data_IF_355761648555
#
_entry.id   IF_355761648555
#
_cell.length_a   1.000
_cell.length_b   1.000
_cell.length_c   1.000
_cell.angle_alpha   90.00
_cell.angle_beta   90.00
_cell.angle_gamma   90.00
#
_symmetry.space_group_name_H-M   'P 1'
#
loop_
_entity.id
_entity.type
_entity.pdbx_description
1 polymer ?
#
# COMPACT_ATOMS: atom_id res chain seq x y z
N UNK A 1 -11.87 -15.46 -14.45
CA UNK A 1 -10.66 -15.48 -15.32
C UNK A 1 -10.08 -14.44 -15.31
N UNK A 2 -8.99 -14.89 -16.06
CA UNK A 2 -7.94 -13.05 -15.86
C UNK A 2 -7.79 -13.07 -17.21
N UNK A 3 -8.25 -11.82 -18.06
CA UNK A 3 -8.44 -11.87 -19.51
C UNK A 3 -7.03 -10.61 -19.52
N UNK A 4 -6.37 -10.75 -20.33
CA UNK A 4 -4.61 -9.93 -20.81
C UNK A 4 -5.26 -9.40 -22.23
N UNK A 5 -5.26 -8.12 -22.45
CA UNK A 5 -5.43 -7.24 -23.53
C UNK A 5 -4.23 -6.36 -23.63
N UNK A 6 -3.22 -6.83 -24.95
CA UNK A 6 -2.48 -5.73 -25.38
C UNK A 6 -2.69 -5.12 -26.84
N UNK A 7 -2.07 -4.04 -26.72
CA UNK A 7 -2.19 -3.00 -27.70
C UNK A 7 -1.39 -1.97 -27.74
N UNK A 8 -0.88 -1.52 -28.63
CA UNK A 8 0.36 -0.50 -29.49
C UNK A 8 -0.27 0.88 -28.90
N UNK A 9 -1.58 1.36 -28.89
CA UNK A 9 -1.97 2.57 -28.55
C UNK A 9 -3.08 2.07 -27.26
N UNK A 10 -3.14 3.45 -26.45
CA UNK A 10 -4.02 3.37 -25.38
C UNK A 10 -5.38 3.02 -25.18
N UNK A 11 -5.68 3.93 -26.59
CA UNK A 11 -6.74 4.20 -27.50
C UNK A 11 -7.61 3.27 -27.92
N UNK A 12 -6.93 2.07 -28.02
CA UNK A 12 -7.31 0.64 -28.44
C UNK A 12 -7.95 0.05 -26.86
N UNK A 13 -6.84 -0.21 -26.24
CA UNK A 13 -7.61 -0.89 -24.42
C UNK A 13 -8.51 -0.17 -23.88
N UNK A 14 -8.70 1.75 -24.43
CA UNK A 14 -9.73 2.20 -24.21
C UNK A 14 -11.36 1.85 -24.84
N UNK A 15 -10.79 1.71 -25.73
CA UNK A 15 -12.12 1.09 -26.46
C UNK A 15 -12.61 -0.17 -26.25
N UNK A 16 -11.93 -0.84 -25.92
CA UNK A 16 -12.18 -2.56 -25.43
C UNK A 16 -12.79 -1.99 -23.89
N UNK A 17 -12.11 -1.73 -23.02
CA UNK A 17 -12.49 -0.77 -21.66
C UNK A 17 -13.96 -0.68 -21.97
N UNK A 18 -14.67 0.34 -22.77
CA UNK A 18 -15.60 0.87 -23.03
C UNK A 18 -17.03 -0.55 -23.51
N UNK A 19 -16.21 -1.09 -24.69
CA UNK A 19 -16.78 -2.24 -24.82
C UNK A 19 -17.76 -3.43 -23.50
N UNK A 20 -16.64 -3.28 -22.76
CA UNK A 20 -16.65 -4.20 -21.52
C UNK A 20 -18.02 -3.57 -20.29
N UNK A 21 -17.67 -2.61 -20.40
CA UNK A 21 -18.50 -1.51 -19.55
C UNK A 21 -20.06 -1.52 -20.60
N UNK A 22 -20.48 -1.59 -21.02
CA UNK A 22 -21.56 -1.59 -22.09
C UNK A 22 -22.52 -2.65 -21.54
N UNK A 23 -22.14 -4.13 -20.97
CA UNK A 23 -23.14 -4.85 -20.26
C UNK A 23 -22.56 -4.39 -19.06
N UNK A 24 -22.48 -4.09 -17.88
CA UNK A 24 -22.18 -3.99 -16.43
C UNK A 24 -22.83 -5.36 -16.02
N UNK A 25 -21.56 -6.11 -15.32
CA UNK A 25 -22.08 -7.42 -14.90
C UNK A 25 -22.62 -7.68 -13.36
N UNK A 26 -22.87 -6.28 -12.45
CA UNK A 26 -23.04 -5.83 -11.38
C UNK A 26 -24.41 -5.76 -11.08
N UNK A 27 -25.18 -5.64 -9.93
CA UNK A 27 -25.83 -5.37 -9.32
C UNK A 27 -26.41 -3.89 -9.54
N UNK A 28 -27.44 -3.12 -9.80
CA UNK A 28 -28.03 -1.80 -10.25
C UNK A 28 -27.31 -0.95 -8.56
N UNK A 29 -26.62 -0.12 -9.55
CA UNK A 29 -25.81 1.12 -8.40
C UNK A 29 -24.98 0.85 -8.00
N UNK A 30 -23.93 -0.59 -8.13
CA UNK A 30 -23.10 -0.88 -8.46
C UNK A 30 -22.30 -0.13 -9.08
N UNK A 31 -21.00 0.55 -8.14
CA UNK A 31 -20.10 1.16 -9.13
C UNK A 31 -19.27 0.16 -9.65
N UNK A 32 -18.57 0.60 -11.20
CA UNK A 32 -17.66 0.09 -11.54
C UNK A 32 -15.92 0.16 -10.92
N UNK A 33 -15.62 -0.77 -10.88
CA UNK A 33 -14.03 -0.43 -10.34
C UNK A 33 -13.07 -0.87 -11.42
N UNK A 34 -11.75 0.73 -11.47
CA UNK A 34 -10.97 0.28 -12.50
C UNK A 34 -9.72 0.65 -11.81
N UNK A 35 -8.82 -0.34 -12.30
CA UNK A 35 -7.42 -0.05 -11.51
C UNK A 35 -6.88 1.30 -12.43
N UNK A 36 -6.33 1.79 -12.08
CA UNK A 36 -5.35 2.66 -12.66
C UNK A 36 -3.94 3.06 -12.28
N UNK A 37 -2.61 3.35 -12.82
CA UNK A 37 -1.58 3.89 -12.66
C UNK A 37 -1.40 5.20 -12.20
N UNK A 38 -2.36 5.93 -12.38
CA UNK A 38 -2.12 7.51 -11.77
C UNK A 38 -3.47 8.50 -12.39
N UNK A 39 -3.67 9.33 -11.48
CA UNK A 39 -5.02 10.29 -11.72
C UNK A 39 -5.77 11.28 -12.84
N UNK A 40 -4.29 10.97 -13.88
CA UNK A 40 -4.39 11.54 -15.57
C UNK A 40 -5.11 10.89 -16.05
N UNK A 41 -4.95 9.66 -16.13
CA UNK A 41 -5.44 8.45 -16.80
C UNK A 41 -6.64 8.37 -16.61
N UNK A 42 -7.24 8.27 -15.28
CA UNK A 42 -8.70 8.50 -15.09
C UNK A 42 -9.63 9.71 -15.54
N UNK A 43 -8.90 10.99 -15.23
CA UNK A 43 -9.01 11.82 -16.09
C UNK A 43 -9.23 11.75 -17.47
N UNK A 44 -8.59 11.55 -18.16
CA UNK A 44 -8.48 10.87 -19.68
C UNK A 44 -9.72 10.26 -19.98
N UNK A 45 -9.71 9.03 -19.42
CA UNK A 45 -10.84 8.03 -19.74
C UNK A 45 -12.42 8.60 -19.02
N UNK A 46 -12.47 9.54 -18.21
CA UNK A 46 -13.50 10.20 -17.61
C UNK A 46 -14.40 11.07 -18.97
N UNK A 47 -13.33 11.17 -19.50
CA UNK A 47 -13.37 12.44 -20.48
C UNK A 47 -13.91 12.00 -21.66
N UNK A 48 -12.88 11.11 -22.07
CA UNK A 48 -13.12 9.85 -23.42
C UNK A 48 -14.66 8.80 -23.08
N UNK A 49 -14.71 8.03 -22.14
CA UNK A 49 -15.82 7.25 -21.67
C UNK A 49 -16.85 8.28 -21.95
N UNK A 50 -17.13 9.65 -21.53
CA UNK A 50 -18.06 10.18 -21.56
C UNK A 50 -18.73 10.80 -23.38
N UNK A 51 -17.71 11.02 -23.90
CA UNK A 51 -17.54 11.69 -25.09
C UNK A 51 -18.16 10.50 -25.94
N UNK A 52 -18.41 9.06 -26.28
CA UNK A 52 -18.77 8.21 -26.88
C UNK A 52 -20.35 7.75 -26.17
N UNK A 53 -20.89 7.73 -24.86
CA UNK A 53 -21.58 7.58 -24.32
C UNK A 53 -22.55 8.33 -23.87
N UNK A 54 -21.97 9.93 -23.54
CA UNK A 54 -22.56 11.01 -23.26
C UNK A 54 -22.67 11.44 -22.01
N UNK A 55 -21.84 10.66 -20.77
CA UNK A 55 -21.92 10.49 -19.66
C UNK A 55 -21.50 9.40 -19.06
N UNK A 56 -20.07 10.18 -18.74
CA UNK A 56 -19.09 8.91 -17.57
C UNK A 56 -19.41 9.34 -16.00
N UNK A 57 -19.89 7.88 -15.55
CA UNK A 57 -20.60 8.23 -14.34
C UNK A 57 -20.60 6.80 -13.42
N UNK A 58 -20.11 6.83 -11.78
CA UNK A 58 -20.69 5.58 -10.96
C UNK A 58 -19.33 4.69 -11.15
N UNK A 59 -18.35 5.56 -11.27
CA UNK A 59 -16.95 4.53 -11.92
C UNK A 59 -16.16 5.07 -10.74
N UNK A 60 -15.42 3.78 -9.95
CA UNK A 60 -14.65 4.24 -9.01
C UNK A 60 -13.31 4.07 -9.37
N UNK A 61 -12.55 4.76 -9.59
CA UNK A 61 -10.90 4.57 -9.93
C UNK A 61 -9.71 4.75 -8.90
N UNK A 62 -9.33 3.44 -8.93
CA UNK A 62 -8.45 3.02 -7.68
C UNK A 62 -7.15 2.67 -7.83
N UNK A 63 -6.20 2.86 -7.31
CA UNK A 63 -4.78 2.90 -7.34
C UNK A 63 -4.49 1.54 -7.03
N UNK A 64 -3.74 0.64 -7.77
CA UNK A 64 -3.41 -0.87 -7.31
C UNK A 64 -3.33 -1.10 -5.92
N UNK A 65 -2.71 -0.52 -5.06
CA UNK A 65 -2.33 -0.52 -4.02
C UNK A 65 -4.12 -0.99 -3.06
N UNK A 66 -4.46 0.37 -3.23
CA UNK A 66 -6.01 0.66 -3.20
C UNK A 66 -7.13 -0.46 -3.23
N UNK A 67 -6.94 -0.62 -4.28
CA UNK A 67 -7.81 -2.24 -5.38
C UNK A 67 -7.51 -3.32 -4.29
N UNK A 68 -6.24 -3.56 -3.95
CA UNK A 68 -5.98 -4.88 -3.54
C UNK A 68 -5.81 -4.79 -1.65
N UNK A 69 -6.30 -3.43 -1.66
CA UNK A 69 -6.68 -3.03 0.21
C UNK A 69 -7.70 -3.94 -0.08
N UNK A 70 -9.02 -3.12 -0.64
CA UNK A 70 -10.21 -3.33 -0.84
C UNK A 70 -10.44 -4.73 -0.92
N UNK A 71 -9.70 -5.54 -2.31
CA UNK A 71 -10.55 -6.98 -2.13
C UNK A 71 -9.97 -7.68 -0.79
N UNK A 72 -8.28 -7.29 -0.10
CA UNK A 72 -8.68 -7.52 1.45
C UNK A 72 -10.00 -7.70 2.44
N UNK A 73 -10.40 -6.40 2.37
CA UNK A 73 -11.30 -6.41 3.21
C UNK A 73 -12.78 -7.09 2.75
N UNK A 74 -13.54 -6.86 0.98
CA UNK A 74 -13.96 -7.74 0.52
C UNK A 74 -14.23 -9.36 0.89
N UNK A 75 -13.16 -9.64 0.95
CA UNK A 75 -12.82 -11.50 1.45
C UNK A 75 -12.16 -11.70 2.41
N UNK A 76 -11.63 -11.21 3.52
CA UNK A 76 -10.82 -11.81 4.55
C UNK A 76 -11.84 -11.01 5.79
N UNK A 77 -12.08 -11.12 7.04
CA UNK A 77 -12.96 -10.75 8.20
C UNK A 77 -11.86 -10.21 9.25
N UNK A 78 -12.02 -9.03 9.86
CA UNK A 78 -11.51 -8.03 10.91
C UNK A 78 -10.21 -7.09 9.85
N UNK A 79 -10.22 -7.11 8.71
CA UNK A 79 -9.30 -6.04 7.77
C UNK A 79 -9.94 -4.80 8.16
N UNK A 80 -8.77 -4.14 8.56
CA UNK A 80 -9.46 -2.28 9.48
C UNK A 80 -9.31 -1.61 8.15
N UNK A 81 -10.18 -0.52 8.30
CA UNK A 81 -10.63 0.37 7.29
C UNK A 81 -9.48 1.47 6.68
N UNK A 82 -8.41 1.54 7.49
CA UNK A 82 -6.94 1.94 7.04
C UNK A 82 -5.90 0.65 7.61
N UNK A 83 -5.09 1.17 6.51
CA UNK A 83 -3.62 0.30 6.53
C UNK A 83 -3.15 0.97 7.82
N UNK A 84 -2.76 0.14 8.38
CA UNK A 84 -1.58 0.72 9.76
C UNK A 84 -0.32 0.64 8.92
N UNK A 85 0.05 -0.12 8.39
CA UNK A 85 1.29 0.34 7.66
C UNK A 85 1.79 0.66 6.44
N UNK A 86 0.63 2.15 6.35
CA UNK A 86 1.13 2.99 5.33
C UNK A 86 2.12 3.88 6.13
N UNK A 87 2.92 4.48 4.74
CA UNK A 87 3.82 4.98 5.32
C UNK A 87 3.55 6.77 6.26
N UNK A 88 2.91 7.34 6.05
CA UNK A 88 2.19 7.81 7.12
C UNK A 88 2.16 7.32 8.60
N UNK A 89 1.13 6.31 8.65
CA UNK A 89 1.08 5.85 10.11
C UNK A 89 2.27 5.21 10.57
N UNK A 90 3.28 4.31 9.58
CA UNK A 90 4.68 4.01 9.85
C UNK A 90 5.48 5.35 10.51
N UNK A 91 5.53 6.26 9.86
CA UNK A 91 6.59 7.10 10.90
C UNK A 91 6.11 8.04 12.07
N UNK A 92 4.69 8.03 12.54
CA UNK A 92 3.99 7.96 13.25
C UNK A 92 4.41 6.69 14.63
N UNK A 93 4.19 5.81 13.83
CA UNK A 93 5.27 4.77 14.81
C UNK A 93 6.65 4.38 15.04
N UNK A 94 7.12 4.81 13.93
CA UNK A 94 8.86 4.92 14.06
C UNK A 94 9.47 5.90 15.16
N UNK A 95 8.56 7.16 14.85
CA UNK A 95 8.94 8.34 15.85
C UNK A 95 9.34 8.06 17.11
N UNK A 96 8.46 7.38 18.28
CA UNK A 96 8.43 7.04 19.81
C UNK A 96 9.94 6.42 19.54
N UNK A 97 10.46 5.60 18.68
CA UNK A 97 11.14 4.21 19.15
C UNK A 97 12.56 5.08 18.79
N UNK A 98 12.56 6.35 18.06
CA UNK A 98 13.96 6.91 17.34
C UNK A 98 13.84 8.00 18.80
N UNK A 99 13.19 8.78 19.83
CA UNK A 99 13.06 8.98 21.03
C UNK A 99 13.05 8.40 22.01
N UNK A 100 13.07 7.33 21.93
CA UNK A 100 14.00 6.46 23.10
C UNK A 100 15.28 6.09 23.15
N UNK A 101 16.05 6.91 24.04
CA UNK A 101 17.39 6.58 24.21
C UNK A 101 17.75 5.07 24.43
N UNK A 102 17.18 4.29 25.07
CA UNK A 102 17.50 2.81 25.49
C UNK A 102 17.49 2.28 24.09
N UNK A 103 16.76 2.74 22.74
CA UNK A 103 16.57 1.74 21.87
C UNK A 103 17.88 2.38 21.17
N UNK A 104 17.89 3.70 20.55
CA UNK A 104 19.02 4.25 20.03
C UNK A 104 20.54 4.21 20.50
N UNK A 105 20.48 4.23 21.66
CA UNK A 105 22.04 3.66 22.32
C UNK A 105 22.59 2.55 22.00
N UNK A 106 22.11 1.28 21.51
CA UNK A 106 22.40 -0.62 21.09
C UNK A 106 22.40 0.00 19.72
N UNK A 107 22.59 1.07 19.17
CA UNK A 107 22.85 1.03 17.53
C UNK A 107 23.89 2.32 17.32
N UNK A 108 24.70 1.91 17.00
CA UNK A 108 25.82 3.09 17.21
C UNK A 108 26.04 4.11 15.85
N UNK A 109 25.47 3.59 14.68
CA UNK A 109 25.37 4.53 13.15
C UNK A 109 23.96 5.50 13.35
N UNK A 110 22.74 4.65 13.82
CA UNK A 110 21.93 5.45 14.45
C UNK A 110 21.99 6.77 15.47
N UNK A 111 22.73 5.58 16.87
CA UNK A 111 22.78 7.22 17.65
C UNK A 111 23.70 8.44 17.29
N UNK A 112 24.87 8.27 16.75
CA UNK A 112 25.70 8.89 15.84
C UNK A 112 24.49 10.25 15.00
N UNK A 113 24.10 9.31 14.31
CA UNK A 113 23.17 10.24 13.30
C UNK A 113 22.45 11.14 13.83
N UNK A 114 21.84 10.94 15.37
CA UNK A 114 20.68 11.26 15.86
C UNK A 114 21.27 12.14 17.41
N UNK A 115 22.82 12.65 17.45
CA UNK A 115 23.57 13.31 18.59
C UNK A 115 23.01 14.77 17.68
N UNK A 116 22.35 15.58 18.92
CA UNK A 116 22.37 16.96 19.10
C UNK A 116 20.76 17.03 17.71
N UNK A 117 20.24 15.96 17.50
CA UNK A 117 19.44 16.10 16.52
C UNK A 117 17.96 16.95 17.22
N UNK A 118 17.31 17.77 16.36
CA UNK A 118 15.93 18.29 16.87
C UNK A 118 15.04 17.44 16.84
N UNK A 119 13.90 17.78 17.10
CA UNK A 119 12.55 17.30 16.59
C UNK A 119 12.09 16.63 15.47
N UNK A 120 12.49 18.18 14.45
CA UNK A 120 12.11 18.04 13.17
C UNK A 120 13.29 16.84 12.39
N UNK A 121 14.46 16.72 12.71
CA UNK A 121 15.32 15.68 12.32
C UNK A 121 14.88 14.49 12.67
N UNK A 122 14.65 13.91 13.87
CA UNK A 122 13.74 12.89 13.93
C UNK A 122 12.54 12.22 13.50
N UNK A 123 11.76 13.57 13.37
CA UNK A 123 10.48 13.37 12.26
C UNK A 123 11.02 12.75 10.72
N UNK A 124 11.85 13.73 10.68
CA UNK A 124 12.26 13.57 8.66
C UNK A 124 12.73 12.11 8.42
N UNK A 125 13.54 11.32 9.77
CA UNK A 125 14.03 10.24 9.64
C UNK A 125 12.90 8.88 9.68
N UNK A 126 11.95 9.50 10.42
CA UNK A 126 11.14 8.51 10.67
C UNK A 126 10.32 8.59 9.46
N UNK A 127 9.77 9.37 8.91
CA UNK A 127 8.64 9.76 7.77
C UNK A 127 9.79 8.86 6.78
N UNK A 128 11.40 8.92 6.69
CA UNK A 128 11.84 8.21 5.38
C UNK A 128 11.82 7.02 6.01
N UNK A 129 11.73 6.27 7.44
CA UNK A 129 11.63 4.68 7.21
C UNK A 129 10.27 4.63 6.84
N UNK A 130 9.39 5.37 7.48
CA UNK A 130 7.84 4.92 7.08
C UNK A 130 7.54 4.40 5.31
N UNK A 131 8.34 5.93 4.76
CA UNK A 131 8.29 5.31 3.24
C UNK A 131 9.15 3.76 2.72
N UNK A 132 10.22 3.60 3.58
CA UNK A 132 11.28 2.74 3.24
C UNK A 132 10.17 1.24 3.56
N UNK A 133 9.62 1.47 4.64
CA UNK A 133 9.26 0.00 5.30
C UNK A 133 8.10 -0.14 4.24
N UNK A 134 7.13 1.09 4.10
CA UNK A 134 6.24 0.44 2.44
C UNK A 134 6.22 -0.02 1.43
N UNK A 135 7.49 0.50 1.25
CA UNK A 135 8.19 -0.31 -0.34
C UNK A 135 8.85 -1.62 0.23
N UNK A 136 9.82 -1.63 1.16
CA UNK A 136 10.00 -3.49 1.97
C UNK A 136 8.96 -4.16 1.91
N UNK A 137 7.79 -3.59 2.23
CA UNK A 137 6.50 -4.77 2.34
C UNK A 137 6.03 -5.05 0.44
N UNK A 138 6.31 -4.73 -0.78
CA UNK A 138 6.12 -4.91 -2.10
C UNK A 138 7.52 -5.51 -2.51
N UNK A 139 8.57 -5.09 -2.29
CA UNK A 139 9.89 -4.94 -3.14
C UNK A 139 10.75 -6.04 -2.34
N UNK A 140 11.00 -6.18 -1.14
CA UNK A 140 11.56 -6.72 -0.12
C UNK A 140 11.25 -7.70 0.88
N UNK A 141 9.55 -8.46 0.21
CA UNK A 141 9.16 -9.17 2.12
C UNK A 141 9.68 -9.72 2.39
N UNK A 142 11.15 -10.65 1.72
CA UNK A 142 12.41 -11.50 2.45
C UNK A 142 13.15 -10.86 3.34
N UNK A 143 13.29 -9.53 3.33
CA UNK A 143 13.45 -8.50 4.76
C UNK A 143 13.06 -8.50 5.53
N UNK A 144 11.84 -8.29 5.16
CA UNK A 144 10.95 -8.16 6.53
C UNK A 144 10.32 -9.42 7.43
N UNK A 145 10.34 -10.56 6.43
CA UNK A 145 9.76 -11.78 7.11
C UNK A 145 11.08 -12.25 7.91
N UNK A 146 12.46 -11.95 7.41
CA UNK A 146 14.09 -12.12 8.58
C UNK A 146 13.72 -11.44 9.59
N UNK A 147 13.65 -9.75 9.57
CA UNK A 147 13.03 -8.76 11.08
C UNK A 147 12.08 -9.36 11.69
N UNK A 148 11.37 -9.83 11.72
CA UNK A 148 10.08 -10.48 12.17
C UNK A 148 10.55 -11.80 12.96
N UNK A 149 11.54 -12.51 12.29
CA UNK A 149 12.22 -13.58 13.39
C UNK A 149 13.11 -13.37 13.93
N UNK A 150 13.58 -11.93 14.14
CA UNK A 150 14.75 -11.58 15.38
C UNK A 150 15.70 -11.73 13.99
N UNK A 151 16.02 -12.14 13.18
CA UNK A 151 17.35 -12.50 12.42
C UNK A 151 17.62 -10.92 11.74
N UNK A 152 18.10 -9.27 12.52
CA UNK A 152 17.67 -8.61 12.65
C UNK A 152 19.34 -8.23 12.88
N UNK A 153 20.54 -7.84 12.25
CA UNK A 153 21.96 -7.20 12.45
C UNK A 153 21.83 -5.82 11.89
N UNK A 154 20.91 -5.58 11.59
CA UNK A 154 21.46 -4.11 11.91
C UNK A 154 19.81 -3.21 12.54
N UNK A 155 20.09 -1.63 12.45
CA UNK A 155 19.21 -0.52 13.13
C UNK A 155 17.90 -1.00 12.69
N UNK A 156 17.47 -0.90 11.33
CA UNK A 156 16.13 -0.93 10.95
C UNK A 156 15.43 -2.40 10.87
N UNK A 157 15.97 -3.29 10.61
CA UNK A 157 15.34 -4.39 11.29
C UNK A 157 14.92 -4.56 12.46
N UNK A 158 15.92 -4.00 13.96
CA UNK A 158 15.44 -3.82 15.11
C UNK A 158 14.28 -2.61 15.39
N UNK A 159 14.51 -2.01 14.64
CA UNK A 159 13.55 -0.57 14.86
C UNK A 159 11.89 -0.98 14.06
N UNK A 160 12.08 -2.14 12.78
CA UNK A 160 10.85 -3.13 12.05
C UNK A 160 9.91 -3.66 13.44
N UNK A 161 10.83 -4.40 14.39
CA UNK A 161 10.69 -5.14 15.23
C UNK A 161 9.59 -4.61 16.57
N UNK A 162 11.41 -3.37 16.76
CA UNK A 162 9.95 -2.45 17.48
C UNK A 162 8.68 -2.05 17.27
N UNK A 163 8.30 -1.40 15.79
CA UNK A 163 7.19 -1.11 15.21
C UNK A 163 5.99 -2.49 15.42
N UNK A 164 6.15 -3.59 15.56
CA UNK A 164 5.41 -4.77 15.63
C UNK A 164 5.17 -5.21 17.21
N UNK A 165 5.60 -4.20 17.88
CA UNK A 165 5.51 -4.63 19.50
C UNK A 165 4.04 -3.85 20.01
N UNK A 166 3.15 -2.75 19.66
CA UNK A 166 2.51 -1.92 20.20
C UNK A 166 1.24 -1.79 19.19
N UNK A 167 0.30 -2.83 18.76
CA UNK A 167 -0.95 -2.66 17.93
C UNK A 167 -0.96 -3.76 16.88
N UNK A 168 -1.69 -2.96 15.93
CA UNK A 168 -1.92 -4.20 14.94
C UNK A 168 -0.51 -4.39 13.77
N UNK A 169 -0.21 -5.84 13.98
CA UNK A 169 0.79 -6.22 13.14
C UNK A 169 0.83 -6.91 12.28
N UNK A 170 -0.30 -7.03 11.84
CA UNK A 170 -1.02 -7.34 10.61
C UNK A 170 -0.56 -6.22 9.20
N UNK A 171 0.37 -6.18 8.73
CA UNK A 171 1.13 -5.59 7.42
C UNK A 171 0.30 -6.44 5.96
N UNK A 172 0.53 -5.66 4.99
CA UNK A 172 0.15 -6.01 3.80
C UNK A 172 0.62 -7.69 3.23
N UNK A 173 1.72 -8.16 3.62
CA UNK A 173 1.97 -9.57 3.47
C UNK A 173 1.42 -10.67 4.35
N UNK A 174 0.65 -10.30 5.58
CA UNK A 174 0.61 -11.22 6.21
C UNK A 174 -1.68 -11.66 5.83
N UNK A 175 -1.83 -10.19 5.61
CA UNK A 175 -3.85 -10.43 5.03
C UNK A 175 -3.28 -10.73 3.33
N UNK A 176 -2.42 -11.23 2.61
CA UNK A 176 -2.25 -11.57 1.64
C UNK A 176 -1.95 -13.12 1.64
N UNK A 177 -0.99 -13.34 2.29
CA UNK A 177 -1.01 -15.29 2.92
C UNK A 177 -2.33 -15.68 3.17
N UNK A 178 -3.41 -14.95 4.35
CA UNK A 178 -4.55 -15.44 4.71
C UNK A 178 -5.52 -15.33 3.21
N UNK A 179 -5.59 -13.85 2.05
CA UNK A 179 -6.18 -14.40 0.95
C UNK A 179 -5.97 -16.03 0.09
N UNK A 180 -4.43 -15.97 -0.01
CA UNK A 180 -4.43 -17.05 -0.23
C UNK A 180 -4.56 -18.50 -0.04
N UNK A 181 -4.30 -18.62 1.81
CA UNK A 181 -4.80 -19.63 2.27
C UNK A 181 -6.55 -19.87 2.25
N UNK A 182 -7.17 -18.89 1.69
CA UNK A 182 -8.72 -18.83 2.09
C UNK A 182 -9.29 -19.42 0.82
N UNK A 183 -8.41 -19.34 -0.53
CA UNK A 183 -8.93 -19.67 -1.93
C UNK A 183 -8.37 -20.86 -2.14
N UNK A 184 -7.99 -21.08 -1.12
CA UNK A 184 -7.55 -23.05 -1.06
C UNK A 184 -8.60 -23.82 -0.98
#
# INVERSE_FOLDING_TARGET
MLHLHHANYLEDLAGKLEQNLRTPPGEILTPEIIAIPGTAISEWLTIRLAADTGISANIRWLLPARLLWQIFRDTLNEVPDANAFSADALAWRVLPILEDTGFTSRHPALARYLTGASALHRWQLARQMGRLYEQYLVFRPDWILKWERGDARDWQGALWHGLASPGDARHWLKWRKQLFEGLR
#
